data_IF_411680146762
#
_entry.id   IF_411680146762
#
_cell.length_a   1.000
_cell.length_b   1.000
_cell.length_c   1.000
_cell.angle_alpha   90.00
_cell.angle_beta   90.00
_cell.angle_gamma   90.00
#
_symmetry.space_group_name_H-M   'P 1'
#
loop_
_entity.id
_entity.type
_entity.pdbx_description
1 polymer ?
#
# COMPACT_ATOMS: atom_id res chain seq x y z
N UNK A 1 -11.75 6.46 -3.10
CA UNK A 1 -10.68 5.44 -2.60
C UNK A 1 -10.91 4.54 -2.16
N UNK A 2 -10.05 3.43 -2.58
CA UNK A 2 -10.17 1.46 -2.69
C UNK A 2 -9.35 1.25 -1.58
N UNK A 3 -9.50 0.08 -0.75
CA UNK A 3 -8.21 -1.02 -0.47
C UNK A 3 -7.49 -1.57 -1.26
N UNK A 4 -7.79 -1.03 -2.29
CA UNK A 4 -6.69 -1.34 -3.59
C UNK A 4 -5.80 -0.51 -3.76
N UNK A 5 -6.31 0.71 -3.78
CA UNK A 5 -5.72 1.78 -4.08
C UNK A 5 -4.60 1.95 -3.13
N UNK A 6 -4.82 1.91 -1.96
CA UNK A 6 -4.12 2.22 -0.62
C UNK A 6 -2.58 0.81 -0.26
N UNK A 7 -3.15 -0.45 -0.70
CA UNK A 7 -2.35 -1.43 -0.41
C UNK A 7 -1.00 -1.11 -1.45
N UNK A 8 -1.39 -0.76 -3.02
CA UNK A 8 -0.82 -0.69 -3.48
C UNK A 8 0.39 0.70 -3.47
N UNK A 9 0.04 1.55 -2.84
CA UNK A 9 0.92 2.70 -2.20
C UNK A 9 1.85 2.09 -1.93
N UNK A 10 1.26 1.54 -0.78
CA UNK A 10 1.97 0.83 0.35
C UNK A 10 3.24 0.09 -0.11
N UNK A 11 2.32 -1.15 -1.50
CA UNK A 11 3.28 -2.23 -1.43
C UNK A 11 4.51 -1.60 -2.38
N UNK A 12 4.44 -0.37 -2.89
CA UNK A 12 5.46 -0.08 -3.77
C UNK A 12 6.53 1.06 -2.98
N UNK A 13 6.19 1.39 -1.67
CA UNK A 13 7.16 1.69 -0.72
C UNK A 13 8.50 0.92 -0.07
N UNK A 14 7.31 -0.69 0.40
CA UNK A 14 8.15 -1.87 0.42
C UNK A 14 9.02 -2.64 -0.64
N UNK A 15 9.19 -2.43 -1.76
CA UNK A 15 10.11 -2.52 -2.99
C UNK A 15 8.96 -4.12 -3.47
N UNK A 16 7.49 -4.29 -3.65
CA UNK A 16 6.54 -5.05 -3.74
C UNK A 16 5.98 -4.23 -4.95
N UNK A 17 5.97 -5.00 -5.73
CA UNK A 17 4.62 -4.59 -6.72
C UNK A 17 3.20 -5.24 -6.42
N UNK A 18 2.11 -4.50 -7.12
CA UNK A 18 0.79 -4.76 -7.15
C UNK A 18 0.21 -5.18 -5.87
N UNK A 19 -0.79 -5.59 -5.81
CA UNK A 19 -1.69 -5.65 -4.16
C UNK A 19 -3.17 -5.67 -4.84
N UNK A 20 -4.30 -6.95 -4.49
CA UNK A 20 -5.39 -7.09 -4.62
C UNK A 20 -6.37 -7.37 -3.93
N UNK A 21 -7.65 -7.64 -4.28
CA UNK A 21 -8.16 -7.71 -3.45
C UNK A 21 -9.76 -7.00 -3.92
N UNK A 22 -10.65 -6.68 -2.57
CA UNK A 22 -11.75 -6.19 -2.98
C UNK A 22 -11.55 -4.29 -2.82
N UNK A 23 -12.89 -3.60 -2.98
CA UNK A 23 -12.37 -2.58 -2.83
C UNK A 23 -13.09 -2.12 -1.40
N UNK A 24 -13.22 -2.82 -0.21
CA UNK A 24 -13.45 -3.06 0.67
C UNK A 24 -12.04 -3.77 1.65
N UNK A 25 -11.55 -4.61 1.37
CA UNK A 25 -10.70 -5.61 1.96
C UNK A 25 -9.39 -5.98 0.87
N UNK A 26 -8.43 -5.38 0.85
CA UNK A 26 -7.32 -5.78 0.05
C UNK A 26 -6.01 -6.10 1.02
N UNK A 27 -5.17 -7.01 0.24
CA UNK A 27 -3.80 -7.29 0.62
C UNK A 27 -3.12 -7.36 -0.46
N UNK A 28 -1.58 -6.61 0.16
CA UNK A 28 -0.44 -6.90 -0.86
C UNK A 28 0.69 -7.13 -0.08
N UNK A 29 2.20 -7.02 -0.42
CA UNK A 29 3.72 -7.24 0.29
C UNK A 29 4.53 -6.87 -0.19
N UNK A 30 5.73 -6.95 0.09
CA UNK A 30 7.03 -6.35 -0.24
C UNK A 30 7.97 -7.20 0.14
N UNK A 31 9.35 -6.52 -0.09
CA UNK A 31 10.42 -7.57 0.34
C UNK A 31 11.07 -6.61 1.30
N UNK A 32 11.38 -5.58 1.86
CA UNK A 32 12.07 -4.33 2.41
C UNK A 32 11.30 -3.95 3.68
N UNK A 33 10.83 -4.83 4.74
CA UNK A 33 10.70 -4.38 5.89
C UNK A 33 10.82 -2.97 6.47
N UNK A 34 12.40 -2.89 6.17
CA UNK A 34 13.05 -1.13 6.86
C UNK A 34 12.00 0.03 6.75
N UNK A 35 10.87 -0.17 5.39
CA UNK A 35 10.23 0.81 4.50
C UNK A 35 8.70 0.60 5.36
N UNK A 36 8.57 -0.14 6.53
CA UNK A 36 7.29 -0.04 6.86
C UNK A 36 6.68 1.12 7.25
N UNK A 37 7.25 2.26 7.48
CA UNK A 37 7.01 3.63 8.16
C UNK A 37 7.22 4.60 6.69
N UNK A 38 7.52 4.01 5.47
CA UNK A 38 7.58 4.81 4.18
C UNK A 38 6.07 4.33 3.53
N UNK A 39 5.59 3.13 3.86
CA UNK A 39 4.43 2.64 3.25
C UNK A 39 3.63 2.83 4.23
N UNK A 40 3.47 3.15 5.18
CA UNK A 40 2.28 4.02 5.84
C UNK A 40 1.84 5.42 5.74
N UNK A 41 2.94 6.10 5.51
CA UNK A 41 2.93 7.53 4.69
C UNK A 41 2.23 7.32 3.56
N UNK A 42 3.18 6.76 2.44
CA UNK A 42 2.26 6.10 0.98
C UNK A 42 0.87 6.18 1.12
N UNK A 43 0.18 5.42 1.96
CA UNK A 43 -1.34 4.71 2.27
C UNK A 43 -1.82 6.16 2.65
N UNK A 44 -1.29 6.85 3.60
CA UNK A 44 -1.73 7.86 4.34
C UNK A 44 -2.11 8.87 2.91
N UNK A 45 -1.01 9.17 2.30
CA UNK A 45 -1.41 10.49 1.34
C UNK A 45 -2.28 9.94 0.03
N UNK A 46 -2.43 8.89 0.03
CA UNK A 46 -3.21 8.65 -0.86
C UNK A 46 -4.90 8.47 -0.41
N UNK A 47 -4.99 8.81 1.01
CA UNK A 47 -5.83 9.17 1.36
C UNK A 47 -6.39 10.54 1.25
N UNK A 48 -5.96 11.37 1.39
CA UNK A 48 -5.86 13.04 1.07
C UNK A 48 -5.93 13.49 -0.22
N UNK A 49 -5.78 12.50 -0.85
CA UNK A 49 -6.28 13.07 -2.16
C UNK A 49 -7.49 12.59 -2.92
#
# INVERSE_FOLDING_TARGET
>A
LSAVTLVKAAAEALGGKGGGGRPDLAQAGGNDISQADAAIKAAEAAMGA
#
